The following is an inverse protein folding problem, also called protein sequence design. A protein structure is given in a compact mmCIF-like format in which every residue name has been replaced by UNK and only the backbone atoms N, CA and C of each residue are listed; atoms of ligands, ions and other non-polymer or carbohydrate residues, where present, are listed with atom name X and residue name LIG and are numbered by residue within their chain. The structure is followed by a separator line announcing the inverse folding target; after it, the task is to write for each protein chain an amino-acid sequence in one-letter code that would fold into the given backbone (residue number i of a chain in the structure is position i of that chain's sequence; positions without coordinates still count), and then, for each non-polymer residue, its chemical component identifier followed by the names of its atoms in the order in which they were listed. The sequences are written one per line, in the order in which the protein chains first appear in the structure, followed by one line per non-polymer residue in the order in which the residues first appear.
data_IF_520775532459
#
_entry.id   IF_520775532459
#
_cell.length_a   1.000
_cell.length_b   1.000
_cell.length_c   1.000
_cell.angle_alpha   90.00
_cell.angle_beta   90.00
_cell.angle_gamma   90.00
#
_symmetry.space_group_name_H-M   'P 1'
#
loop_
_entity.id
_entity.type
_entity.pdbx_description
1 polymer ?
#
# COMPACT_ATOMS: atom_id res chain seq x y z
N UNK A 1 -30.42 -14.20 14.03
CA UNK A 1 -29.88 -14.63 12.16
C UNK A 1 -28.51 -15.46 12.23
N UNK A 2 -28.73 -16.10 11.64
CA UNK A 2 -27.20 -16.71 11.09
C UNK A 2 -26.38 -15.87 10.35
N UNK A 3 -24.85 -15.94 10.97
CA UNK A 3 -23.96 -15.07 10.52
C UNK A 3 -24.03 -15.02 8.27
N UNK A 4 -23.84 -14.07 8.28
CA UNK A 4 -24.18 -14.06 6.83
C UNK A 4 -22.39 -14.52 6.31
N UNK A 5 -22.28 -15.48 5.90
CA UNK A 5 -21.07 -16.19 5.18
C UNK A 5 -20.93 -15.73 4.05
N UNK A 6 -19.67 -14.46 4.43
CA UNK A 6 -19.43 -13.75 3.47
C UNK A 6 -18.26 -14.65 2.74
N UNK A 7 -19.00 -15.26 1.65
CA UNK A 7 -18.45 -15.65 0.42
C UNK A 7 -16.65 -14.77 0.29
N UNK A 8 -15.92 -15.12 0.75
CA UNK A 8 -14.83 -14.77 -0.04
C UNK A 8 -14.24 -14.70 -1.32
N UNK A 9 -14.88 -14.06 -1.90
CA UNK A 9 -14.43 -13.67 -3.25
C UNK A 9 -13.09 -13.62 -4.17
N UNK A 10 -12.98 -14.24 -4.76
CA UNK A 10 -10.98 -14.61 -4.94
C UNK A 10 -10.69 -13.46 -6.34
N UNK A 11 -10.31 -13.02 -5.95
CA UNK A 11 -9.71 -11.75 -6.74
C UNK A 11 -8.70 -11.78 -7.36
N UNK A 12 -8.28 -11.15 -8.34
CA UNK A 12 -6.88 -10.74 -9.00
C UNK A 12 -6.26 -9.92 -8.29
N UNK A 13 -5.09 -9.95 -7.94
CA UNK A 13 -4.17 -9.37 -7.23
C UNK A 13 -4.23 -7.75 -7.66
N UNK A 14 -4.66 -7.80 -8.97
CA UNK A 14 -4.10 -6.48 -9.76
C UNK A 14 -5.41 -5.84 -9.43
N UNK A 15 -6.76 -6.41 -9.34
CA UNK A 15 -7.98 -5.63 -8.95
C UNK A 15 -8.10 -5.17 -7.67
N UNK A 16 -7.57 -5.67 -6.82
CA UNK A 16 -7.17 -5.39 -5.26
C UNK A 16 -6.52 -4.22 -5.69
N UNK A 17 -5.41 -3.67 -6.52
CA UNK A 17 -4.21 -2.64 -6.56
C UNK A 17 -5.50 -1.24 -7.17
N UNK A 18 -6.09 -2.08 -8.15
CA UNK A 18 -6.65 -1.32 -8.89
C UNK A 18 -8.42 -0.97 -7.97
N UNK A 19 -8.79 -1.43 -6.89
CA UNK A 19 -9.53 -1.09 -6.37
C UNK A 19 -9.10 -0.02 -4.90
N UNK A 20 -7.62 -0.32 -5.14
CA UNK A 20 -7.03 0.98 -3.69
C UNK A 20 -7.38 1.96 -4.47
N UNK A 21 -6.42 1.95 -5.72
CA UNK A 21 -6.08 3.16 -6.80
C UNK A 21 -7.63 4.21 -6.96
N UNK A 22 -8.92 3.32 -7.28
CA UNK A 22 -10.24 3.65 -7.15
C UNK A 22 -10.81 4.89 -6.29
N UNK A 23 -10.70 4.23 -4.78
CA UNK A 23 -11.15 4.59 -3.99
C UNK A 23 -10.11 5.59 -3.46
N UNK A 24 -8.84 5.80 -3.74
CA UNK A 24 -7.88 6.57 -2.89
C UNK A 24 -7.55 6.28 -1.74
N UNK A 25 -7.84 5.15 -1.51
CA UNK A 25 -7.28 4.70 -0.16
C UNK A 25 -5.75 4.57 0.71
N UNK A 26 -5.59 4.98 1.86
CA UNK A 26 -3.89 5.04 1.86
C UNK A 26 -3.91 3.52 2.23
N UNK A 27 -2.73 3.48 1.72
CA UNK A 27 -2.41 1.81 1.18
C UNK A 27 -0.87 2.13 2.68
N UNK A 28 -0.40 1.19 3.19
CA UNK A 28 1.11 0.73 4.04
C UNK A 28 1.80 -0.20 3.15
N UNK A 29 2.55 -0.04 2.87
CA UNK A 29 3.51 -0.52 2.11
C UNK A 29 4.68 -1.01 3.27
N UNK A 30 5.10 -2.28 3.24
CA UNK A 30 6.39 -2.55 3.69
C UNK A 30 7.59 -3.35 2.63
N UNK A 31 8.77 -2.36 3.16
CA UNK A 31 10.06 -2.48 2.33
C UNK A 31 10.89 -3.64 2.69
N UNK A 32 11.27 -4.30 1.62
CA UNK A 32 12.36 -5.29 1.56
C UNK A 32 13.44 -5.15 2.30
N UNK A 33 14.26 -4.15 2.02
CA UNK A 33 15.55 -4.00 2.72
C UNK A 33 15.44 -3.67 3.92
N UNK A 34 14.29 -2.85 4.22
CA UNK A 34 14.16 -2.25 5.75
C UNK A 34 12.67 -2.38 6.43
N UNK A 35 13.17 -3.44 7.33
CA UNK A 35 11.85 -3.59 8.31
C UNK A 35 11.57 -2.51 9.41
N UNK A 36 12.12 -1.91 9.63
CA UNK A 36 11.62 -1.02 10.55
C UNK A 36 11.07 0.50 10.25
N UNK A 37 10.81 0.61 8.77
CA UNK A 37 10.36 1.76 7.87
C UNK A 37 8.95 1.06 7.12
N UNK A 38 7.89 1.63 7.05
CA UNK A 38 6.84 1.56 6.30
C UNK A 38 6.82 2.58 5.51
N UNK A 39 5.90 2.67 3.93
CA UNK A 39 5.60 4.30 3.45
C UNK A 39 4.25 3.43 3.50
N UNK A 40 3.48 4.83 3.99
CA UNK A 40 1.64 5.03 4.07
C UNK A 40 1.92 6.04 3.04
N UNK A 41 0.86 5.74 2.32
CA UNK A 41 0.43 6.90 0.65
C UNK A 41 -1.07 6.24 0.17
N UNK A 42 -1.08 7.12 -0.44
CA UNK A 42 -2.42 7.09 -1.67
C UNK A 42 -1.81 6.59 -3.14
N UNK A 43 -2.30 5.66 -3.95
CA UNK A 43 -1.82 5.05 -4.71
C UNK A 43 -2.62 5.94 -6.37
N UNK A 44 -1.79 7.10 -6.89
CA UNK A 44 -2.25 7.38 -7.65
C UNK A 44 -1.84 6.82 -8.99
N UNK A 45 -0.85 6.14 -8.98
CA UNK A 45 -0.97 4.89 -10.65
C UNK A 45 0.19 4.10 -10.20
N UNK A 46 0.03 2.96 -10.84
CA UNK A 46 1.24 1.62 -11.04
C UNK A 46 1.64 1.88 -12.64
N UNK A 47 2.95 0.63 -12.90
CA UNK A 47 2.94 0.09 -14.04
C UNK A 47 2.84 -1.38 -13.79
N UNK A 48 3.15 -1.97 -15.12
CA UNK A 48 4.19 -3.34 -15.27
C UNK A 48 5.02 -3.91 -14.30
N UNK A 49 5.57 -3.43 -13.85
CA UNK A 49 6.59 -3.79 -12.65
C UNK A 49 6.29 -3.63 -11.68
N UNK A 50 4.61 -3.27 -11.31
CA UNK A 50 4.70 -3.32 -9.89
C UNK A 50 5.35 -1.50 -9.21
N UNK A 51 5.83 -0.61 -10.13
CA UNK A 51 6.64 0.62 -9.55
C UNK A 51 4.76 1.23 -9.16
N UNK A 52 5.22 2.09 -7.84
CA UNK A 52 3.82 2.68 -7.72
C UNK A 52 3.96 4.29 -7.39
N UNK A 53 3.32 5.26 -7.74
CA UNK A 53 3.19 6.39 -7.71
C UNK A 53 2.66 6.77 -6.33
N UNK A 54 2.88 7.47 -5.42
CA UNK A 54 1.97 7.47 -4.09
C UNK A 54 2.01 9.24 -3.89
N UNK A 55 0.86 9.57 -3.46
CA UNK A 55 0.68 10.93 -3.00
C UNK A 55 0.46 11.10 -1.81
N UNK A 56 1.19 12.20 -1.19
CA UNK A 56 0.86 12.17 0.25
C UNK A 56 1.44 11.23 1.46
N UNK A 57 2.76 10.92 0.55
CA UNK A 57 3.76 9.93 1.41
C UNK A 57 4.22 10.49 2.30
N UNK A 58 4.40 9.10 3.62
CA UNK A 58 4.79 9.26 4.78
C UNK A 58 5.62 8.02 5.46
N UNK A 59 6.86 8.22 5.85
CA UNK A 59 7.40 7.42 6.11
C UNK A 59 7.33 7.08 7.81
N UNK A 60 7.06 5.56 8.17
CA UNK A 60 6.47 5.54 9.15
C UNK A 60 7.27 4.57 9.89
N UNK A 61 7.88 4.75 10.55
CA UNK A 61 8.97 3.96 12.13
C UNK A 61 8.16 3.34 13.01
N UNK A 62 8.54 1.38 12.11
CA UNK A 62 7.40 0.54 12.94
C UNK A 62 7.71 0.35 14.46
N UNK A 63 8.70 0.96 14.83
CA UNK A 63 8.87 1.01 16.45
C UNK A 63 8.45 2.30 16.78
N UNK A 64 8.36 3.44 16.45
CA UNK A 64 8.17 4.60 17.22
C UNK A 64 7.06 5.29 17.03
N UNK A 65 6.25 4.79 15.86
CA UNK A 65 5.49 5.26 15.05
C UNK A 65 5.58 6.86 14.53
N UNK A 66 6.53 7.58 14.65
CA UNK A 66 6.96 8.53 14.08
C UNK A 66 6.91 8.76 12.50
N UNK A 67 5.95 9.61 12.37
CA UNK A 67 5.61 9.64 10.47
C UNK A 67 6.44 11.05 10.37
N UNK A 68 7.08 10.39 9.09
CA UNK A 68 7.99 11.80 8.53
C UNK A 68 7.59 12.12 7.08
N UNK A 69 7.05 12.98 6.99
CA UNK A 69 6.22 13.60 5.33
C UNK A 69 7.15 13.77 4.26
N UNK A 70 7.36 12.86 2.79
CA UNK A 70 8.07 12.89 2.11
C UNK A 70 7.14 13.35 0.73
N UNK A 71 6.02 13.74 0.91
CA UNK A 71 5.25 14.10 -0.28
C UNK A 71 4.99 13.27 -1.58
N UNK A 72 5.28 13.64 -2.74
CA UNK A 72 5.14 12.82 -3.68
C UNK A 72 5.87 11.97 -4.41
N UNK A 73 6.00 10.73 -4.34
CA UNK A 73 7.41 9.19 -4.29
C UNK A 73 6.89 8.46 -5.57
N UNK A 74 7.95 8.37 -6.16
CA UNK A 74 7.69 6.96 -6.93
C UNK A 74 8.55 5.71 -6.39
N UNK A 75 7.83 4.88 -6.07
CA UNK A 75 8.20 4.24 -5.17
C UNK A 75 8.61 2.77 -5.65
N UNK A 76 9.88 2.19 -6.13
CA UNK A 76 10.26 0.88 -7.05
C UNK A 76 9.50 -0.76 -6.96
N UNK A 77 9.09 -1.37 -7.70
CA UNK A 77 8.65 -2.68 -7.60
C UNK A 77 9.20 -3.24 -6.56
N UNK A 78 10.65 -3.20 -7.39
CA UNK A 78 11.40 -4.46 -6.28
C UNK A 78 11.58 -3.86 -4.32
N UNK A 79 11.37 -2.92 -4.15
CA UNK A 79 11.23 -2.49 -2.63
C UNK A 79 10.49 -2.89 -1.77
N UNK A 80 9.66 -3.71 -2.80
CA UNK A 80 7.94 -3.96 -2.23
C UNK A 80 7.78 -5.17 -1.57
N UNK A 81 7.41 -5.39 -0.38
CA UNK A 81 7.36 -6.86 0.44
C UNK A 81 5.80 -6.79 0.44
N UNK A 82 5.19 -5.94 0.86
CA UNK A 82 3.97 -6.32 1.28
C UNK A 82 3.31 -5.06 0.73
N UNK A 83 1.69 -4.96 0.68
CA UNK A 83 0.97 -4.12 0.75
C UNK A 83 -0.61 -4.31 1.86
N UNK A 84 -0.53 -3.23 2.27
CA UNK A 84 -1.85 -3.71 2.93
C UNK A 84 -2.99 -2.08 3.71
N UNK A 85 -4.22 -2.17 3.51
CA UNK A 85 -5.06 -0.79 3.84
C UNK A 85 -4.05 -0.24 5.16
N UNK A 86 -4.43 0.92 5.15
CA UNK A 86 -3.36 1.37 6.32
C UNK A 86 -4.70 1.71 7.53
#
# INVERSE_FOLDING_TARGET
MPPRKVKKVMTLPINVIFGHLQKKNRVKIWLYEDTRMTIEGQIIGFDEYMNFVLDGAEEVDTKSGKKTEVGRILLKGDAITLMQEA
#
